data_IF_008066036031
#
_entry.id   IF_008066036031
#
_cell.length_a   1.000
_cell.length_b   1.000
_cell.length_c   1.000
_cell.angle_alpha   90.00
_cell.angle_beta   90.00
_cell.angle_gamma   90.00
#
_symmetry.space_group_name_H-M   'P 1'
#
loop_
_entity.id
_entity.type
_entity.pdbx_description
1 polymer ?
#
# COMPACT_ATOMS: atom_id res chain seq x y z
N UNK A 1 -22.17 -12.05 -4.44
CA UNK A 1 -21.95 -10.23 -4.47
C UNK A 1 -20.44 -10.01 -5.15
N UNK A 2 -20.20 -9.11 -5.95
CA UNK A 2 -18.82 -8.74 -6.49
C UNK A 2 -18.99 -7.17 -6.51
N UNK A 3 -17.91 -6.26 -5.87
CA UNK A 3 -17.61 -5.18 -5.79
C UNK A 3 -16.34 -5.12 -6.50
N UNK A 4 -15.99 -3.70 -7.24
CA UNK A 4 -14.50 -3.62 -7.35
C UNK A 4 -14.86 -1.76 -7.04
N UNK A 5 -13.82 -1.38 -6.53
CA UNK A 5 -13.62 -0.03 -6.45
C UNK A 5 -12.06 0.39 -6.89
N UNK A 6 -12.17 1.36 -7.26
CA UNK A 6 -10.53 1.80 -7.93
C UNK A 6 -10.30 3.15 -7.79
N UNK A 7 -9.31 3.51 -7.54
CA UNK A 7 -8.65 5.10 -7.53
C UNK A 7 -7.55 5.26 -9.04
N UNK A 8 -7.54 6.26 -9.49
CA UNK A 8 -6.99 6.79 -10.40
C UNK A 8 -6.41 8.35 -9.92
N UNK A 9 -5.18 8.53 -9.36
CA UNK A 9 -4.39 9.42 -9.42
C UNK A 9 -4.12 10.30 -10.61
N UNK A 10 -4.97 11.44 -10.54
CA UNK A 10 -4.88 12.38 -11.91
C UNK A 10 -3.91 13.86 -11.64
N UNK A 11 -3.86 14.27 -10.59
CA UNK A 11 -2.03 15.30 -9.80
C UNK A 11 -2.54 14.88 -8.51
N UNK A 12 -1.46 14.66 -8.31
CA UNK A 12 -0.59 15.13 -7.09
C UNK A 12 0.54 16.41 -6.81
N UNK A 13 0.53 17.04 -7.65
CA UNK A 13 1.79 18.37 -8.03
C UNK A 13 2.04 19.33 -7.00
N UNK A 14 2.84 20.02 -6.64
CA UNK A 14 2.77 21.14 -5.73
C UNK A 14 3.85 22.06 -6.06
N UNK A 15 3.88 23.04 -5.94
CA UNK A 15 5.57 23.87 -5.28
C UNK A 15 5.75 24.26 -4.56
N UNK A 16 7.09 23.94 -4.04
CA UNK A 16 7.88 24.28 -2.48
C UNK A 16 7.67 25.11 -1.95
N UNK A 17 8.43 26.26 -3.15
CA UNK A 17 7.94 28.05 -2.97
C UNK A 17 7.77 28.13 -4.02
N UNK A 18 7.83 29.97 -3.72
CA UNK A 18 7.35 30.95 -4.85
C UNK A 18 8.62 30.86 -5.76
N UNK A 19 8.12 30.44 -7.44
CA UNK A 19 9.56 30.17 -8.46
C UNK A 19 10.19 28.81 -8.59
N UNK A 20 10.01 28.07 -7.47
CA UNK A 20 10.45 26.61 -7.45
C UNK A 20 9.85 25.79 -8.45
N UNK A 21 10.59 24.73 -9.01
CA UNK A 21 10.35 23.54 -10.19
C UNK A 21 9.07 23.36 -9.39
N UNK A 22 8.18 22.62 -9.94
CA UNK A 22 6.82 21.51 -9.77
C UNK A 22 7.37 20.31 -9.49
N UNK A 23 6.79 20.24 -8.09
CA UNK A 23 7.15 18.65 -7.85
C UNK A 23 6.05 17.59 -8.08
N UNK A 24 5.90 16.61 -9.10
CA UNK A 24 4.90 15.70 -9.10
C UNK A 24 5.04 14.11 -8.69
N UNK A 25 3.94 14.18 -8.12
CA UNK A 25 4.05 13.00 -6.79
C UNK A 25 3.24 11.86 -7.39
N UNK A 26 2.95 11.70 -8.66
CA UNK A 26 1.92 10.65 -8.83
C UNK A 26 2.73 9.58 -9.28
N UNK A 27 2.80 8.10 -8.99
CA UNK A 27 3.70 7.30 -9.06
C UNK A 27 5.09 7.43 -8.53
N UNK A 28 5.16 8.62 -7.40
CA UNK A 28 6.08 9.11 -6.73
C UNK A 28 6.29 8.52 -5.19
N UNK A 29 7.77 8.16 -4.84
CA UNK A 29 7.97 8.48 -3.45
C UNK A 29 9.16 9.22 -3.05
N UNK A 30 8.95 9.42 -1.53
CA UNK A 30 10.67 9.94 -1.28
C UNK A 30 10.52 11.38 -0.32
N UNK A 31 11.58 11.56 -0.52
CA UNK A 31 12.08 13.06 0.53
C UNK A 31 10.49 14.46 0.07
N UNK A 32 10.71 14.54 -1.34
CA UNK A 32 9.72 15.87 -2.02
C UNK A 32 8.21 14.80 -1.97
N UNK A 33 8.07 13.36 -2.06
CA UNK A 33 6.78 12.93 -2.13
C UNK A 33 6.35 12.58 -0.61
N UNK A 34 6.98 12.65 0.38
CA UNK A 34 6.51 12.19 1.37
C UNK A 34 6.80 12.83 2.62
N UNK A 35 6.88 14.65 2.41
CA UNK A 35 6.96 15.19 3.87
C UNK A 35 5.37 15.83 3.90
N UNK A 36 5.28 16.09 5.29
CA UNK A 36 3.79 16.57 5.34
C UNK A 36 4.82 18.15 4.88
N UNK A 37 4.26 18.58 3.91
CA UNK A 37 4.62 20.21 3.04
C UNK A 37 3.38 20.56 3.83
N UNK A 38 3.45 21.70 4.42
CA UNK A 38 2.38 22.60 4.66
C UNK A 38 1.47 23.33 3.48
N UNK A 39 2.14 23.28 2.38
CA UNK A 39 1.45 23.19 0.89
C UNK A 39 0.80 22.29 0.23
N UNK A 40 1.52 20.93 0.74
CA UNK A 40 0.15 19.48 -0.13
C UNK A 40 -0.16 18.59 0.67
N UNK A 41 -1.20 18.24 0.55
CA UNK A 41 -1.20 16.78 0.92
C UNK A 41 -0.77 15.59 0.71
N UNK A 42 0.07 15.72 0.36
CA UNK A 42 1.63 14.49 0.63
C UNK A 42 1.19 13.37 1.58
N UNK A 43 0.48 12.68 1.94
CA UNK A 43 0.23 11.74 2.89
C UNK A 43 1.73 11.04 2.96
N UNK A 44 2.68 11.22 3.77
CA UNK A 44 4.17 10.98 3.38
C UNK A 44 4.51 9.53 3.13
N UNK A 45 3.77 8.37 2.32
CA UNK A 45 4.38 7.52 1.79
C UNK A 45 4.16 7.44 0.47
N UNK A 46 3.88 6.39 -0.57
CA UNK A 46 4.46 6.67 -1.81
C UNK A 46 2.87 6.52 -2.00
N UNK A 47 2.73 7.91 -3.63
CA UNK A 47 1.52 7.82 -4.28
C UNK A 47 1.50 7.22 -5.33
N UNK A 48 0.53 6.03 -5.27
CA UNK A 48 0.84 4.88 -6.71
C UNK A 48 -0.07 5.68 -7.57
N UNK A 49 -0.21 5.73 -8.56
CA UNK A 49 -1.26 6.27 -9.86
C UNK A 49 -2.73 5.64 -9.85
N UNK A 50 -2.66 4.50 -9.80
CA UNK A 50 -3.71 3.29 -9.54
C UNK A 50 -3.58 2.36 -8.09
N UNK A 51 -4.54 2.44 -7.58
CA UNK A 51 -5.16 1.47 -6.46
C UNK A 51 -6.41 0.95 -6.63
N UNK A 52 -6.20 -0.79 -7.03
CA UNK A 52 -7.85 -1.06 -7.08
C UNK A 52 -8.06 -2.26 -5.98
N UNK A 53 -9.09 -2.23 -5.50
CA UNK A 53 -9.53 -3.48 -4.28
C UNK A 53 -10.34 -4.24 -5.13
N UNK A 54 -10.94 -5.31 -5.61
CA UNK A 54 -12.01 -6.22 -5.68
C UNK A 54 -12.04 -7.35 -4.61
N UNK A 55 -13.23 -7.22 -3.92
CA UNK A 55 -14.29 -8.50 -2.76
C UNK A 55 -15.03 -8.83 -4.14
N UNK A 56 -15.01 -10.25 -4.08
CA UNK A 56 -15.74 -11.08 -4.42
C UNK A 56 -16.46 -12.09 -3.35
N UNK A 57 -17.90 -12.57 -2.88
CA UNK A 57 -18.25 -13.12 -1.51
C UNK A 57 -19.28 -14.24 -2.15
N UNK A 58 -19.00 -15.45 -1.85
CA UNK A 58 -20.01 -16.44 -2.35
C UNK A 58 -21.07 -16.91 -1.49
N UNK A 59 -21.86 -17.05 -1.18
CA UNK A 59 -22.78 -17.43 -0.50
C UNK A 59 -23.71 -18.33 -0.83
N UNK A 60 -23.52 -19.28 0.01
CA UNK A 60 -24.22 -20.76 0.16
C UNK A 60 -25.19 -21.39 1.74
N UNK A 61 -25.91 -20.59 1.33
CA UNK A 61 -27.09 -21.25 3.04
C UNK A 61 -26.25 -20.99 4.10
N UNK A 62 -25.51 -21.66 5.04
CA UNK A 62 -25.00 -21.46 6.20
C UNK A 62 -23.06 -20.61 5.74
N UNK A 63 -23.14 -21.13 4.85
CA UNK A 63 -21.67 -20.64 4.14
C UNK A 63 -21.00 -19.38 3.36
N UNK A 64 -20.22 -18.38 3.84
CA UNK A 64 -19.50 -17.62 2.93
C UNK A 64 -18.58 -17.44 2.96
N UNK A 65 -17.74 -17.52 1.57
CA UNK A 65 -16.51 -18.02 1.07
C UNK A 65 -15.90 -15.97 0.55
N UNK A 66 -15.09 -15.29 0.69
CA UNK A 66 -14.57 -14.18 0.19
C UNK A 66 -13.64 -13.98 -0.20
N UNK A 67 -13.25 -13.56 -2.03
CA UNK A 67 -11.97 -13.43 -1.98
C UNK A 67 -11.98 -11.70 -2.05
N UNK A 68 -10.64 -11.27 -2.05
CA UNK A 68 -10.30 -10.05 -1.83
C UNK A 68 -9.16 -9.67 -2.65
N UNK A 69 -8.69 -8.74 -3.90
CA UNK A 69 -7.80 -8.62 -3.98
C UNK A 69 -7.26 -7.18 -4.10
N UNK A 70 -6.42 -6.81 -3.39
CA UNK A 70 -5.67 -5.63 -3.53
C UNK A 70 -4.46 -5.33 -4.50
N UNK A 71 -4.99 -4.36 -5.39
CA UNK A 71 -3.68 -3.78 -6.59
C UNK A 71 -3.16 -2.60 -6.16
N UNK A 72 -1.88 -2.35 -6.20
CA UNK A 72 -1.21 -1.17 -5.56
C UNK A 72 -0.18 -1.05 -7.16
N UNK A 73 -0.21 0.32 -7.63
CA UNK A 73 0.49 0.56 -8.44
C UNK A 73 1.90 0.71 -7.64
N UNK A 74 2.60 0.28 -8.97
CA UNK A 74 4.13 0.54 -8.69
C UNK A 74 4.39 1.95 -8.69
N UNK A 75 5.71 2.58 -8.05
CA UNK A 75 5.69 3.39 -7.75
C UNK A 75 7.87 4.33 -7.68
N UNK A 76 8.05 5.00 -8.15
CA UNK A 76 9.43 5.33 -8.29
C UNK A 76 10.19 6.21 -7.07
N UNK A 77 11.39 6.33 -6.93
CA UNK A 77 11.49 7.55 -5.97
C UNK A 77 11.55 8.80 -7.08
N UNK A 78 11.11 9.55 -6.32
CA UNK A 78 10.99 11.19 -6.69
C UNK A 78 12.08 11.56 -7.56
N UNK A 79 12.28 12.18 -8.53
CA UNK A 79 13.64 11.94 -9.96
C UNK A 79 14.55 13.43 -9.29
N UNK A 80 14.31 14.62 -8.23
CA UNK A 80 15.07 15.15 -7.54
C UNK A 80 16.44 14.45 -6.50
N UNK A 81 15.74 13.12 -6.12
CA UNK A 81 16.67 12.34 -5.66
C UNK A 81 17.28 10.78 -6.25
N UNK A 82 15.95 10.85 -7.07
CA UNK A 82 16.91 9.26 -7.58
C UNK A 82 18.18 9.28 -8.52
N UNK A 83 18.42 7.78 -9.04
CA UNK A 83 19.92 7.39 -9.68
C UNK A 83 20.19 8.97 -10.51
N UNK A 84 19.09 9.68 -11.13
CA UNK A 84 19.99 10.38 -12.59
C UNK A 84 20.12 11.85 -11.60
N UNK A 85 19.22 12.04 -10.39
CA UNK A 85 19.51 13.43 -10.10
C UNK A 85 20.98 14.01 -9.99
N UNK A 86 21.01 15.29 -9.97
CA UNK A 86 21.94 16.41 -9.81
C UNK A 86 22.82 16.33 -8.38
N UNK A 87 22.09 15.81 -7.22
CA UNK A 87 23.06 15.89 -6.55
C UNK A 87 24.25 14.95 -5.96
N UNK A 88 24.85 15.06 -5.05
CA UNK A 88 25.99 14.19 -5.08
C UNK A 88 25.80 12.73 -4.75
N UNK A 89 26.50 11.52 -5.42
CA UNK A 89 26.00 10.40 -5.29
C UNK A 89 25.53 9.30 -4.06
N UNK A 90 26.13 10.44 -3.16
CA UNK A 90 26.12 10.31 -1.60
C UNK A 90 24.67 10.30 -1.18
N UNK A 91 24.06 10.90 -1.68
CA UNK A 91 22.83 11.35 -1.06
C UNK A 91 21.50 11.07 -1.81
N UNK A 92 21.94 10.25 -3.35
CA UNK A 92 20.99 9.75 -4.20
C UNK A 92 20.25 8.60 -3.91
N UNK A 93 19.01 8.35 -4.02
CA UNK A 93 18.77 6.64 -3.47
C UNK A 93 18.64 6.17 -4.96
N UNK A 94 19.29 4.55 -4.75
CA UNK A 94 19.89 3.95 -5.66
C UNK A 94 19.38 2.18 -5.61
N UNK A 95 19.40 1.83 -6.27
CA UNK A 95 19.33 0.30 -5.83
C UNK A 95 17.71 -0.28 -6.26
N UNK A 96 17.72 -1.22 -4.98
CA UNK A 96 16.56 -1.82 -4.82
C UNK A 96 15.21 -0.62 -4.64
N UNK A 97 15.71 0.88 -3.72
CA UNK A 97 15.18 1.84 -3.03
C UNK A 97 14.91 2.47 -3.91
N UNK A 98 15.27 2.52 -4.91
CA UNK A 98 14.63 3.36 -6.40
C UNK A 98 13.69 3.71 -7.20
N UNK A 99 12.95 2.02 -6.88
CA UNK A 99 12.00 1.61 -7.35
C UNK A 99 11.04 0.63 -6.75
N UNK A 100 9.95 1.00 -6.09
CA UNK A 100 9.03 -0.20 -6.03
C UNK A 100 7.86 -0.90 -7.04
N UNK A 101 8.05 -1.91 -7.29
CA UNK A 101 7.43 -2.78 -8.05
C UNK A 101 5.74 -2.38 -8.44
N UNK A 102 4.64 -3.02 -8.85
CA UNK A 102 3.51 -3.19 -8.37
C UNK A 102 3.16 -4.00 -7.34
N UNK A 103 2.03 -4.25 -6.58
CA UNK A 103 2.51 -5.10 -5.59
C UNK A 103 0.63 -5.86 -5.80
N UNK A 104 0.50 -6.87 -5.39
CA UNK A 104 -1.01 -7.73 -5.71
C UNK A 104 -1.31 -8.87 -4.33
N UNK A 105 -1.85 -7.97 -3.48
CA UNK A 105 -2.56 -9.15 -2.26
C UNK A 105 -3.71 -9.79 -2.84
N UNK A 106 -3.66 -11.05 -2.33
CA UNK A 106 -4.78 -11.91 -2.64
C UNK A 106 -4.87 -11.99 -1.04
N UNK A 107 -6.13 -12.25 -0.12
CA UNK A 107 -6.85 -12.17 1.14
C UNK A 107 -8.28 -13.25 0.63
N UNK A 108 -8.09 -13.93 1.58
CA UNK A 108 -9.63 -14.97 1.59
C UNK A 108 -9.77 -15.09 3.22
N UNK A 109 -11.16 -15.08 2.87
CA UNK A 109 -12.03 -15.22 3.97
C UNK A 109 -13.05 -15.95 4.25
N UNK A 110 -13.30 -17.24 5.11
CA UNK A 110 -14.39 -18.02 5.06
C UNK A 110 -15.43 -18.05 6.43
N UNK A 111 -16.23 -18.14 6.51
CA UNK A 111 -17.15 -18.38 7.27
C UNK A 111 -18.45 -19.30 7.12
N UNK A 112 -18.64 -19.63 8.78
CA UNK A 112 -19.94 -21.06 8.71
C UNK A 112 -20.72 -20.87 10.19
N UNK A 113 -21.72 -20.57 9.67
CA UNK A 113 -23.30 -20.81 10.70
C UNK A 113 -23.14 -22.29 11.36
N UNK A 114 -22.54 -22.84 11.98
CA UNK A 114 -22.06 -23.85 12.95
C UNK A 114 -23.98 -24.68 13.61
N UNK A 115 -24.20 -23.00 13.95
CA UNK A 115 -25.81 -23.38 14.74
C UNK A 115 -26.11 -22.14 14.90
N UNK A 116 -27.01 -22.21 15.11
CA UNK A 116 -28.12 -20.64 15.19
C UNK A 116 -27.05 -19.64 16.35
N UNK A 117 -26.84 -20.09 17.31
CA UNK A 117 -25.55 -19.15 18.14
C UNK A 117 -23.98 -19.13 18.05
N UNK A 118 -24.04 -20.29 17.01
CA UNK A 118 -21.91 -20.49 16.63
C UNK A 118 -22.31 -19.98 15.60
N UNK A 119 -20.92 -19.11 15.33
CA UNK A 119 -20.09 -19.17 13.75
C UNK A 119 -18.53 -18.84 13.75
N UNK A 120 -18.06 -20.07 13.03
CA UNK A 120 -16.81 -19.95 12.90
C UNK A 120 -16.22 -19.07 12.09
N UNK A 121 -15.36 -18.56 11.53
CA UNK A 121 -14.81 -17.64 10.80
C UNK A 121 -13.23 -18.23 10.95
N UNK A 122 -12.38 -18.34 9.28
CA UNK A 122 -11.19 -18.23 8.79
C UNK A 122 -10.71 -17.17 7.70
N UNK A 123 -9.36 -16.85 7.92
CA UNK A 123 -9.00 -15.89 7.23
C UNK A 123 -7.36 -16.20 6.25
N UNK A 124 -7.05 -15.61 5.66
CA UNK A 124 -5.52 -15.41 5.45
C UNK A 124 -5.60 -14.21 5.03
N UNK A 125 -4.47 -13.57 5.33
CA UNK A 125 -3.93 -12.44 4.68
C UNK A 125 -2.96 -12.58 3.57
N UNK A 126 -3.47 -11.90 2.44
CA UNK A 126 -1.76 -11.88 2.08
C UNK A 126 -1.11 -13.26 2.05
N UNK A 127 -2.20 -13.98 0.95
CA UNK A 127 -2.03 -16.06 0.42
C UNK A 127 -0.89 -16.04 -0.23
N UNK A 128 0.35 -15.23 -0.74
CA UNK A 128 0.88 -15.21 -1.69
C UNK A 128 2.22 -14.98 -0.96
N UNK A 129 2.22 -14.51 0.27
CA UNK A 129 3.55 -14.19 0.81
C UNK A 129 3.86 -12.93 0.12
N UNK A 130 3.49 -12.22 -0.13
CA UNK A 130 4.18 -10.90 -0.75
C UNK A 130 4.97 -10.26 0.68
N UNK A 131 6.18 -9.99 0.03
CA UNK A 131 7.06 -9.15 1.44
C UNK A 131 7.15 -7.92 1.09
N UNK A 132 6.74 -7.02 2.11
CA UNK A 132 7.11 -5.48 1.97
C UNK A 132 8.35 -4.93 1.59
N UNK A 133 8.16 -3.90 0.08
CA UNK A 133 9.49 -3.53 -0.14
C UNK A 133 10.24 -2.97 0.54
N UNK A 134 11.64 -3.31 0.21
CA UNK A 134 12.61 -2.38 0.72
C UNK A 134 13.36 -1.33 0.76
N UNK A 135 13.24 -0.30 1.46
CA UNK A 135 13.00 1.22 1.42
C UNK A 135 14.17 1.70 2.28
N UNK A 136 15.39 1.92 1.70
CA UNK A 136 16.35 2.51 2.82
C UNK A 136 15.92 3.51 3.77
N UNK A 137 16.02 3.74 4.73
CA UNK A 137 15.23 4.60 6.13
C UNK A 137 15.84 6.04 5.73
N UNK A 138 16.77 6.61 4.56
CA UNK A 138 17.25 7.63 4.20
C UNK A 138 16.56 7.95 3.34
N UNK A 139 15.66 7.59 2.24
CA UNK A 139 14.92 7.47 0.73
C UNK A 139 13.19 8.01 1.21
N UNK A 140 13.11 8.48 2.59
CA UNK A 140 11.87 8.68 2.77
C UNK A 140 11.66 9.58 3.96
N UNK A 141 10.48 10.43 4.78
CA UNK A 141 10.99 10.60 5.78
C UNK A 141 10.42 9.49 7.50
N UNK A 142 11.20 10.01 8.15
CA UNK A 142 10.72 8.77 9.31
C UNK A 142 9.36 8.42 9.91
N UNK A 143 8.09 9.35 9.44
CA UNK A 143 6.84 9.51 10.43
C UNK A 143 6.47 8.12 9.22
N UNK A 144 7.05 7.90 8.36
CA UNK A 144 6.08 7.01 7.16
C UNK A 144 6.78 5.86 6.57
N UNK A 145 8.24 6.19 6.24
CA UNK A 145 9.51 5.02 6.02
C UNK A 145 9.89 4.44 7.44
N UNK A 146 9.87 3.27 7.92
CA UNK A 146 9.79 2.89 8.86
C UNK A 146 10.02 1.37 9.05
N UNK A 147 10.87 0.77 9.58
CA UNK A 147 10.73 -0.17 9.36
C UNK A 147 11.70 -0.99 8.15
N UNK A 148 12.23 0.36 7.57
CA UNK A 148 12.49 -0.01 6.03
C UNK A 148 11.89 -0.15 5.10
N UNK A 149 10.44 0.25 5.09
CA UNK A 149 9.24 -0.06 4.33
C UNK A 149 8.59 1.29 4.62
N UNK A 150 7.57 1.20 3.55
CA UNK A 150 6.25 1.85 4.26
C UNK A 150 5.12 1.53 4.88
N UNK A 151 4.72 1.09 6.03
CA UNK A 151 3.79 0.38 6.65
C UNK A 151 2.18 0.83 6.67
N UNK A 152 2.62 1.79 6.35
CA UNK A 152 0.75 2.40 6.07
C UNK A 152 0.63 2.46 4.88
N UNK A 153 0.93 1.61 3.96
CA UNK A 153 0.77 1.03 2.29
C UNK A 153 0.94 -0.66 2.50
N UNK A 154 1.85 -0.63 2.60
CA UNK A 154 2.27 -2.17 2.61
C UNK A 154 2.08 -2.59 3.83
N UNK A 155 1.46 -4.30 3.31
CA UNK A 155 1.42 -5.43 4.53
C UNK A 155 3.20 -5.63 5.27
N UNK A 156 3.35 -5.27 6.14
CA UNK A 156 4.68 -5.80 6.95
C UNK A 156 4.78 -6.99 7.35
N UNK A 157 3.47 -7.64 7.68
CA UNK A 157 3.59 -8.81 7.73
C UNK A 157 3.21 -9.75 6.70
N UNK A 158 4.14 -10.61 6.22
CA UNK A 158 3.59 -11.86 5.25
C UNK A 158 2.79 -12.04 5.48
N UNK A 159 2.38 -13.82 5.27
CA UNK A 159 1.18 -14.31 5.22
C UNK A 159 0.41 -14.47 6.37
N UNK A 160 -1.03 -14.16 6.65
CA UNK A 160 -1.07 -14.09 8.53
C UNK A 160 -2.58 -14.81 7.88
N UNK A 161 -2.43 -15.99 9.35
CA UNK A 161 -3.90 -16.56 9.32
C UNK A 161 -4.28 -16.46 10.62
N UNK A 162 -5.54 -16.13 10.59
CA UNK A 162 -7.17 -15.66 11.61
C UNK A 162 -7.67 -16.79 11.42
N UNK A 163 -8.31 -17.35 12.71
CA UNK A 163 -9.06 -18.04 13.35
C UNK A 163 -10.14 -17.44 14.34
N UNK A 164 -11.49 -17.26 14.05
CA UNK A 164 -12.22 -16.95 15.20
C UNK A 164 -13.63 -17.27 15.23
N UNK A 165 -14.11 -17.45 16.39
CA UNK A 165 -14.97 -18.05 17.59
C UNK A 165 -16.37 -16.99 17.79
N UNK A 166 -17.29 -16.75 17.22
CA UNK A 166 -18.36 -15.86 17.41
C UNK A 166 -19.67 -16.41 17.86
N UNK A 167 -20.09 -16.28 19.08
CA UNK A 167 -21.60 -16.78 20.21
C UNK A 167 -22.17 -15.40 20.04
N UNK A 168 -23.50 -16.12 20.90
CA UNK A 168 -24.72 -15.49 20.86
C UNK A 168 -25.51 -16.15 21.63
N UNK A 169 -25.77 -15.69 22.94
CA UNK A 169 -26.86 -15.72 23.90
C UNK A 169 -27.92 -15.39 24.15
#
# INVERSE_FOLDING_TARGET
EAALDGTYVMDASYMPSPGAARVDCVGHYGKQCGLPSTVSGSTGGPTPENHFVQRTTWSFGDFDVSYLWRYIGGSDVDPSQGPNSSIPAAFRTTGESASIPDYNYIDLAASWQVTDWAKLKFGITNVTDEEAPFVETETGSTPYNSGNTYPSTYDVLGRVFTVGLTTRF
#
